data_IF_815054169470
#
_entry.id   IF_815054169470
#
_cell.length_a   1.000
_cell.length_b   1.000
_cell.length_c   1.000
_cell.angle_alpha   90.00
_cell.angle_beta   90.00
_cell.angle_gamma   90.00
#
_symmetry.space_group_name_H-M   'P 1'
#
loop_
_entity.id
_entity.type
_entity.pdbx_description
1 polymer ?
#
# COMPACT_ATOMS: atom_id res chain seq x y z
N UNK A 1 -52.16 -1.89 18.51
CA UNK A 1 -51.10 -2.02 18.50
C UNK A 1 -50.03 -2.93 19.65
N UNK A 2 -49.08 -3.61 18.77
CA UNK A 2 -48.11 -4.66 19.81
C UNK A 2 -47.16 -4.07 20.38
N UNK A 3 -47.47 -3.46 21.37
CA UNK A 3 -45.90 -3.08 21.98
C UNK A 3 -44.91 -4.14 22.36
N UNK A 4 -43.96 -4.20 21.59
CA UNK A 4 -42.49 -5.20 22.31
C UNK A 4 -42.34 -4.49 23.64
N UNK A 5 -41.96 -5.88 24.04
CA UNK A 5 -41.27 -5.52 25.59
C UNK A 5 -40.15 -5.18 25.33
N UNK A 6 -39.33 -4.49 26.28
CA UNK A 6 -38.01 -3.88 26.40
C UNK A 6 -36.82 -5.53 26.17
N UNK A 7 -37.92 -6.35 26.60
CA UNK A 7 -36.40 -8.09 26.55
C UNK A 7 -36.78 -8.10 25.22
N UNK A 8 -37.32 -8.10 23.84
CA UNK A 8 -37.45 -8.37 23.01
C UNK A 8 -37.05 -7.03 22.18
N UNK A 9 -36.52 -6.30 22.45
CA UNK A 9 -36.06 -5.00 21.61
C UNK A 9 -34.46 -4.85 21.97
N UNK A 10 -34.07 -5.53 23.51
CA UNK A 10 -32.96 -5.98 23.96
C UNK A 10 -32.37 -6.46 23.17
N UNK A 11 -32.81 -8.09 22.66
CA UNK A 11 -32.46 -9.27 21.42
C UNK A 11 -32.48 -8.63 20.16
N UNK A 12 -33.18 -8.19 20.24
CA UNK A 12 -33.16 -7.71 18.37
C UNK A 12 -32.35 -6.87 18.10
N UNK A 13 -31.90 -5.92 18.66
CA UNK A 13 -30.48 -4.56 18.82
C UNK A 13 -28.94 -5.55 19.41
N UNK A 14 -28.97 -6.60 19.95
CA UNK A 14 -27.94 -7.76 20.33
C UNK A 14 -27.92 -8.45 19.19
N UNK A 15 -29.14 -9.29 18.12
CA UNK A 15 -28.87 -9.68 16.76
C UNK A 15 -27.92 -8.86 15.97
N UNK A 16 -28.65 -7.58 15.97
CA UNK A 16 -27.69 -6.42 14.41
C UNK A 16 -26.22 -6.39 14.69
N UNK A 17 -26.09 -6.37 16.31
CA UNK A 17 -24.85 -6.08 16.83
C UNK A 17 -23.84 -7.32 16.58
N UNK A 18 -24.31 -8.28 16.34
CA UNK A 18 -23.70 -9.68 16.17
C UNK A 18 -23.78 -10.14 14.26
N UNK A 19 -24.18 -9.48 13.84
CA UNK A 19 -24.21 -9.55 12.32
C UNK A 19 -22.24 -9.36 12.20
N UNK A 20 -21.43 -10.47 11.72
CA UNK A 20 -20.23 -9.94 11.20
C UNK A 20 -20.60 -9.01 9.98
N UNK A 21 -19.69 -7.67 10.41
CA UNK A 21 -20.00 -6.75 8.89
C UNK A 21 -19.13 -8.00 7.83
N UNK A 22 -19.97 -8.03 7.02
CA UNK A 22 -19.40 -8.79 5.43
C UNK A 22 -18.14 -7.95 5.23
N UNK A 23 -17.09 -8.33 5.14
CA UNK A 23 -15.31 -8.21 4.84
C UNK A 23 -15.65 -7.67 3.51
N UNK A 24 -15.35 -6.38 3.14
CA UNK A 24 -15.69 -5.85 1.80
C UNK A 24 -14.63 -6.58 1.00
N UNK A 25 -15.22 -7.37 -0.04
CA UNK A 25 -14.11 -8.38 -0.68
C UNK A 25 -13.16 -6.92 -1.98
N UNK A 26 -11.79 -7.42 -1.66
CA UNK A 26 -11.13 -6.53 -2.33
C UNK A 26 -10.93 -6.77 -3.77
N UNK A 27 -11.21 -5.62 -4.47
CA UNK A 27 -11.20 -5.77 -6.04
C UNK A 27 -10.40 -6.66 -7.12
N UNK A 28 -9.36 -7.18 -6.00
CA UNK A 28 -8.54 -7.85 -6.68
C UNK A 28 -8.20 -9.55 -5.79
N UNK A 29 -9.53 -9.80 -5.08
CA UNK A 29 -8.23 -11.17 -3.95
C UNK A 29 -8.07 -10.51 -3.01
N UNK A 30 -6.77 -9.64 -2.92
CA UNK A 30 -5.56 -9.09 -2.22
C UNK A 30 -5.88 -9.37 -0.72
N UNK A 31 -5.51 -10.16 -0.13
CA UNK A 31 -5.50 -10.56 1.37
C UNK A 31 -4.39 -9.74 2.06
N UNK A 32 -5.41 -8.49 2.75
CA UNK A 32 -4.10 -7.66 3.76
C UNK A 32 -3.87 -8.55 4.85
N UNK A 33 -1.88 -8.31 5.14
CA UNK A 33 -1.55 -8.94 6.23
C UNK A 33 -1.27 -8.27 7.28
N UNK A 34 -0.88 -7.89 8.62
CA UNK A 34 -0.67 -7.62 9.59
C UNK A 34 0.80 -7.89 10.44
N UNK A 35 1.98 -7.46 10.45
CA UNK A 35 2.99 -8.19 10.38
C UNK A 35 3.85 -6.72 11.48
N UNK A 36 4.35 -6.94 12.50
CA UNK A 36 4.87 -5.64 13.30
C UNK A 36 4.76 -4.69 13.38
N UNK A 37 3.33 -4.73 13.31
CA UNK A 37 2.38 -3.11 13.63
C UNK A 37 2.50 -2.60 12.14
N UNK A 38 3.00 -3.38 10.85
CA UNK A 38 2.64 -2.71 9.76
C UNK A 38 1.54 -3.58 8.80
N UNK A 39 1.08 -2.87 7.80
CA UNK A 39 -0.44 -3.57 7.12
C UNK A 39 0.25 -3.67 5.59
N UNK A 40 0.34 -5.08 5.38
CA UNK A 40 0.42 -5.56 3.70
C UNK A 40 -1.08 -5.95 2.72
N UNK A 41 -0.31 -5.13 2.00
CA UNK A 41 -1.57 -4.94 1.04
C UNK A 41 -2.21 -6.80 -0.03
N UNK A 42 -0.89 -7.41 -0.10
CA UNK A 42 -0.93 -8.73 0.10
C UNK A 42 -0.29 -10.00 0.75
N UNK A 43 -0.23 -11.02 0.27
CA UNK A 43 0.90 -11.77 1.27
C UNK A 43 1.69 -12.13 0.39
N UNK A 44 2.21 -12.05 -1.11
CA UNK A 44 3.47 -11.54 -1.60
C UNK A 44 4.30 -10.87 -0.84
N UNK A 45 3.98 -9.45 -0.48
CA UNK A 45 4.90 -7.84 -0.03
C UNK A 45 5.10 -8.91 0.80
N UNK A 46 4.21 -9.23 1.78
CA UNK A 46 4.33 -9.78 3.41
C UNK A 46 5.47 -10.77 3.05
N UNK A 47 5.50 -11.82 2.89
CA UNK A 47 6.66 -12.77 1.89
C UNK A 47 7.93 -12.18 1.92
N UNK A 48 7.90 -10.68 1.10
CA UNK A 48 9.05 -10.36 0.58
C UNK A 48 9.60 -9.50 2.28
N UNK A 49 8.88 -8.67 2.31
CA UNK A 49 9.15 -7.76 3.98
C UNK A 49 10.05 -9.04 4.83
N UNK A 50 9.54 -10.33 5.05
CA UNK A 50 10.07 -11.45 5.92
C UNK A 50 11.79 -11.18 5.44
N UNK A 51 11.81 -11.87 4.24
CA UNK A 51 12.73 -11.79 3.47
C UNK A 51 14.12 -10.69 3.51
N UNK A 52 13.23 -9.49 2.56
CA UNK A 52 14.48 -8.47 4.08
C UNK A 52 14.31 -8.39 5.03
N UNK A 53 14.08 -8.07 5.91
CA UNK A 53 13.78 -8.14 7.69
C UNK A 53 14.97 -9.27 7.37
N UNK A 54 15.39 -10.43 7.23
CA UNK A 54 16.38 -11.24 7.53
C UNK A 54 17.69 -11.33 6.38
N UNK A 55 17.80 -10.65 5.53
CA UNK A 55 18.87 -10.35 4.68
C UNK A 55 18.94 -8.80 5.81
N UNK A 56 18.40 -8.02 6.34
CA UNK A 56 18.99 -6.80 7.23
C UNK A 56 19.57 -7.32 8.46
N UNK A 57 19.07 -8.13 9.29
CA UNK A 57 19.94 -8.91 10.04
C UNK A 57 20.87 -9.83 10.05
N UNK A 58 21.42 -10.25 8.76
CA UNK A 58 22.51 -10.39 8.40
C UNK A 58 23.76 -9.72 7.67
N UNK A 59 22.90 -8.44 7.82
CA UNK A 59 24.13 -7.39 7.28
C UNK A 59 24.29 -7.40 5.50
N UNK A 60 23.38 -7.84 5.19
CA UNK A 60 23.25 -7.34 3.69
C UNK A 60 22.85 -6.36 2.91
N UNK A 61 21.85 -5.83 3.57
CA UNK A 61 20.85 -4.86 3.88
C UNK A 61 20.55 -3.78 5.00
N UNK A 62 20.31 -2.55 4.77
CA UNK A 62 20.66 -1.71 5.97
C UNK A 62 19.58 -0.53 5.71
N UNK A 63 19.26 -0.17 6.22
CA UNK A 63 17.93 1.34 6.47
C UNK A 63 16.45 1.10 5.21
N UNK A 64 16.22 -0.39 5.71
CA UNK A 64 14.49 -1.00 5.24
C UNK A 64 13.71 -0.02 5.50
N UNK A 65 13.26 0.67 4.99
CA UNK A 65 11.71 0.63 4.90
C UNK A 65 10.87 0.29 4.52
N UNK A 66 9.34 0.86 4.94
CA UNK A 66 8.01 0.29 4.18
C UNK A 66 7.16 1.34 4.03
N UNK A 67 6.81 1.46 2.22
CA UNK A 67 6.06 2.72 2.26
C UNK A 67 6.18 3.89 2.07
N UNK A 68 7.87 4.03 1.42
CA UNK A 68 8.45 4.96 1.15
C UNK A 68 7.64 6.13 0.68
N UNK A 69 7.71 7.23 0.72
CA UNK A 69 6.89 8.21 -0.28
C UNK A 69 7.81 8.95 -1.33
N UNK A 70 7.48 8.83 -2.35
CA UNK A 70 8.56 9.62 -3.45
C UNK A 70 7.29 10.96 -3.82
N UNK A 71 7.71 12.60 -3.98
CA UNK A 71 7.16 13.41 -4.93
C UNK A 71 7.61 13.31 -6.19
N UNK A 72 6.97 13.47 -7.48
CA UNK A 72 7.18 13.46 -8.48
C UNK A 72 6.94 14.50 -9.19
N UNK A 73 6.03 15.19 -8.67
CA UNK A 73 5.61 16.50 -9.10
C UNK A 73 4.79 17.40 -7.95
N UNK A 74 4.72 18.63 -7.62
CA UNK A 74 4.68 19.97 -6.53
C UNK A 74 2.70 20.14 -7.11
N UNK A 75 2.08 20.06 -6.09
CA UNK A 75 0.53 20.62 -6.15
C UNK A 75 0.70 21.45 -7.18
N UNK A 76 0.02 21.82 -8.21
CA UNK A 76 -0.41 22.81 -9.43
C UNK A 76 -1.49 22.88 -9.53
N UNK A 77 -2.43 24.12 -10.00
CA UNK A 77 -3.31 24.34 -10.45
C UNK A 77 -2.91 24.97 -11.80
N UNK A 78 -4.01 23.58 -12.75
CA UNK A 78 -4.10 24.01 -13.66
C UNK A 78 -4.91 25.24 -14.59
N UNK A 79 -4.67 25.94 -15.57
CA UNK A 79 -5.75 27.00 -16.00
C UNK A 79 -6.88 26.36 -16.64
N UNK A 80 -7.99 27.15 -16.16
CA UNK A 80 -9.15 27.07 -16.30
C UNK A 80 -10.04 26.04 -15.38
N UNK A 81 -9.31 25.41 -14.15
CA UNK A 81 -9.61 24.45 -13.18
C UNK A 81 -9.84 25.51 -11.90
N UNK A 82 -11.19 25.21 -11.04
CA UNK A 82 -11.32 25.79 -9.78
C UNK A 82 -10.30 25.62 -8.80
N UNK A 83 -9.83 24.28 -8.84
CA UNK A 83 -9.21 23.51 -7.63
C UNK A 83 -7.48 23.29 -8.05
N UNK A 84 -6.37 23.67 -7.00
CA UNK A 84 -5.57 23.22 -7.52
C UNK A 84 -5.12 21.51 -7.68
N UNK A 85 -4.18 20.71 -8.57
CA UNK A 85 -4.51 19.34 -8.62
C UNK A 85 -3.22 19.15 -7.04
N UNK A 86 -3.52 17.83 -6.36
CA UNK A 86 -2.72 17.66 -5.71
C UNK A 86 -1.18 17.32 -6.32
N UNK A 87 -0.39 17.24 -5.22
CA UNK A 87 1.28 16.75 -5.45
C UNK A 87 1.06 15.19 -6.39
N UNK A 88 1.97 15.07 -6.90
CA UNK A 88 1.59 13.20 -7.43
C UNK A 88 2.92 12.99 -7.14
N UNK A 89 2.69 11.78 -6.36
CA UNK A 89 2.76 10.82 -5.05
C UNK A 89 3.42 9.48 -5.69
N UNK A 90 4.31 8.69 -5.69
CA UNK A 90 4.94 7.41 -5.66
C UNK A 90 5.05 6.69 -4.67
N UNK A 91 4.43 5.62 -3.85
CA UNK A 91 4.90 5.30 -2.80
C UNK A 91 5.46 3.89 -3.20
N UNK A 92 6.43 3.61 -3.06
CA UNK A 92 7.37 1.91 -3.07
C UNK A 92 7.22 0.90 -1.83
N UNK A 93 6.85 -0.26 -2.05
CA UNK A 93 6.38 -1.13 -1.21
C UNK A 93 7.59 -1.33 -0.06
N UNK A 94 8.77 -1.04 -0.95
CA UNK A 94 10.13 -1.54 0.14
C UNK A 94 11.31 -0.65 -0.95
N UNK A 95 12.38 0.07 0.23
CA UNK A 95 13.66 0.94 0.01
C UNK A 95 14.49 0.30 0.60
N UNK A 96 16.05 0.24 0.89
CA UNK A 96 16.83 0.01 1.01
C UNK A 96 18.14 0.25 0.71
N UNK A 97 19.42 0.38 1.31
CA UNK A 97 20.78 0.25 0.97
C UNK A 97 21.71 -1.32 0.81
N UNK A 98 22.01 -1.40 -0.06
CA UNK A 98 22.85 -2.92 -0.44
C UNK A 98 24.22 -1.83 0.48
N UNK A 99 25.28 -3.32 0.27
CA UNK A 99 26.41 -3.00 1.51
C UNK A 99 27.46 -2.31 0.20
N UNK A 100 27.20 -2.26 -0.90
CA UNK A 100 28.27 -1.21 -1.46
C UNK A 100 27.66 0.10 -1.59
N UNK A 101 26.38 0.76 -1.18
CA UNK A 101 25.69 1.99 -0.57
C UNK A 101 24.89 2.12 -1.82
N UNK A 102 23.88 1.41 -2.63
CA UNK A 102 23.43 1.46 -3.73
C UNK A 102 21.96 1.60 -3.12
N UNK A 103 21.47 2.36 -3.27
CA UNK A 103 19.80 2.86 -3.09
C UNK A 103 18.91 1.99 -3.78
N UNK A 104 18.11 1.07 -3.40
CA UNK A 104 17.12 0.37 -4.17
C UNK A 104 15.91 0.46 -3.36
N UNK A 105 15.14 1.02 -4.60
CA UNK A 105 13.54 0.89 -4.43
C UNK A 105 12.95 -0.58 -5.26
N UNK A 106 12.20 -1.07 -4.21
CA UNK A 106 11.49 -2.27 -4.82
C UNK A 106 9.71 -2.06 -4.48
N UNK A 107 8.99 -2.75 -5.49
CA UNK A 107 7.88 -2.79 -5.69
C UNK A 107 7.34 -4.49 -6.04
N UNK A 108 6.48 -5.01 -5.20
CA UNK A 108 5.75 -5.92 -5.40
C UNK A 108 4.83 -6.07 -6.44
N UNK A 109 4.98 -5.94 -7.18
CA UNK A 109 3.95 -5.97 -8.28
C UNK A 109 3.43 -7.71 -9.17
N UNK A 110 1.56 -7.47 -9.33
CA UNK A 110 1.31 -8.96 -10.42
C UNK A 110 1.40 -8.14 -11.82
N UNK A 111 2.01 -9.41 -12.34
CA UNK A 111 2.11 -9.29 -13.82
C UNK A 111 0.89 -7.83 -14.60
N UNK A 112 -0.41 -8.17 -14.01
CA UNK A 112 -1.93 -7.11 -14.44
C UNK A 112 -1.28 -5.87 -13.63
N UNK A 113 -0.83 -5.71 -12.57
CA UNK A 113 -0.26 -4.16 -12.38
C UNK A 113 0.72 -3.83 -13.10
N UNK A 114 1.49 -4.69 -13.38
CA UNK A 114 2.60 -3.89 -14.38
C UNK A 114 2.41 -3.12 -15.45
N UNK A 115 1.46 -3.50 -16.27
CA UNK A 115 0.69 -3.00 -17.25
C UNK A 115 -0.10 -2.24 -17.52
N UNK A 116 -0.48 -2.01 -16.05
CA UNK A 116 -1.47 -0.51 -15.95
C UNK A 116 -0.84 1.06 -16.09
N UNK A 117 -1.19 1.73 -17.01
CA UNK A 117 -0.68 2.80 -17.35
C UNK A 117 -0.21 4.08 -15.82
N UNK A 118 -1.46 3.81 -15.27
CA UNK A 118 -0.48 4.55 -14.03
C UNK A 118 0.41 3.64 -13.23
N UNK A 119 0.68 2.85 -13.31
CA UNK A 119 2.18 2.60 -12.65
C UNK A 119 3.15 2.92 -13.48
N UNK A 120 2.76 2.49 -14.65
CA UNK A 120 3.69 2.59 -16.23
C UNK A 120 4.24 4.08 -15.99
N UNK A 121 3.44 4.98 -16.12
CA UNK A 121 3.81 6.51 -15.95
C UNK A 121 4.64 7.03 -14.74
N UNK A 122 3.82 6.68 -13.26
CA UNK A 122 4.69 6.71 -12.57
C UNK A 122 6.40 6.22 -12.11
N UNK A 123 6.21 4.75 -12.24
CA UNK A 123 7.71 4.20 -12.86
C UNK A 123 8.52 5.39 -13.79
N UNK A 124 8.06 5.53 -14.94
CA UNK A 124 8.96 6.37 -16.35
C UNK A 124 9.12 7.94 -15.64
N UNK A 125 8.50 8.80 -14.70
CA UNK A 125 8.48 9.65 -13.58
C UNK A 125 9.42 9.60 -12.91
N UNK A 126 9.51 8.34 -11.66
CA UNK A 126 10.69 8.17 -10.54
C UNK A 126 11.94 7.71 -11.61
N UNK A 127 11.91 7.39 -12.96
CA UNK A 127 13.40 7.38 -13.50
C UNK A 127 13.64 8.98 -14.15
N UNK A 128 12.70 9.76 -14.73
CA UNK A 128 12.92 11.09 -15.05
C UNK A 128 13.36 11.85 -14.06
N UNK A 129 12.48 12.19 -12.83
CA UNK A 129 12.64 12.71 -12.04
C UNK A 129 13.55 12.97 -11.18
N UNK A 130 13.82 11.41 -10.68
CA UNK A 130 14.75 10.75 -9.13
C UNK A 130 16.00 10.07 -9.78
N UNK A 131 15.63 9.86 -11.05
CA UNK A 131 17.14 8.66 -11.43
C UNK A 131 16.85 7.68 -11.06
N UNK A 132 15.78 7.07 -10.76
CA UNK A 132 15.40 5.93 -9.91
C UNK A 132 14.73 5.05 -10.82
N UNK A 133 15.34 3.94 -10.82
CA UNK A 133 14.75 2.40 -11.26
C UNK A 133 14.08 1.33 -10.33
N UNK A 134 12.88 1.42 -10.57
CA UNK A 134 12.16 0.89 -9.83
C UNK A 134 12.41 -1.14 -10.04
N UNK A 135 13.04 -1.61 -8.86
CA UNK A 135 12.93 -3.34 -8.83
C UNK A 135 11.92 -3.76 -8.37
N UNK A 136 11.57 -4.22 -9.85
CA UNK A 136 9.58 -5.31 -9.47
C UNK A 136 10.10 -6.66 -9.36
N UNK A 137 9.30 -7.27 -8.53
CA UNK A 137 9.80 -8.28 -7.72
C UNK A 137 8.43 -9.00 -7.44
#
# INVERSE_FOLDING_TARGET
>A
MTSISVDQYRREILKQLDKPKAAKRNKFNAQKVECDGMNFDSKKEHKRYIELKAMQQRGEIFGLEHHTKFELAPKTKLEGEKRAKPALRYFADFTYYIITGEYIVEDVKSEATRKKDSYRNKKHLMKTVLNIDIKEV
#
